data_IF_449421951594
#
_entry.id   IF_449421951594
#
_cell.length_a   1.000
_cell.length_b   1.000
_cell.length_c   1.000
_cell.angle_alpha   90.00
_cell.angle_beta   90.00
_cell.angle_gamma   90.00
#
_symmetry.space_group_name_H-M   'P 1'
#
loop_
_entity.id
_entity.type
_entity.pdbx_description
1 polymer ?
#
# COMPACT_ATOMS: atom_id res chain seq x y z
N UNK A 1 -39.64 -53.18 -38.66
CA UNK A 1 -40.26 -52.49 -37.14
C UNK A 1 -40.57 -53.62 -35.56
N UNK A 2 -39.31 -53.38 -35.00
CA UNK A 2 -40.34 -54.23 -33.70
C UNK A 2 -39.40 -53.66 -32.63
N UNK A 3 -40.35 -53.55 -31.26
CA UNK A 3 -39.23 -53.80 -30.39
C UNK A 3 -38.92 -52.14 -29.40
N UNK A 4 -39.98 -51.64 -28.59
CA UNK A 4 -39.26 -50.83 -27.65
C UNK A 4 -38.87 -51.92 -26.39
N UNK A 5 -37.70 -51.31 -25.85
CA UNK A 5 -37.26 -51.76 -24.42
C UNK A 5 -36.71 -50.82 -24.04
N UNK A 6 -37.21 -50.46 -22.94
CA UNK A 6 -36.29 -49.90 -21.58
C UNK A 6 -35.54 -50.57 -21.23
N UNK A 7 -34.12 -49.55 -20.77
CA UNK A 7 -33.54 -50.17 -19.76
C UNK A 7 -32.86 -48.98 -19.13
N UNK A 8 -33.59 -48.89 -17.73
CA UNK A 8 -32.70 -48.58 -16.68
C UNK A 8 -31.72 -47.98 -16.47
N UNK A 9 -32.59 -46.93 -15.06
CA UNK A 9 -31.45 -45.97 -14.78
C UNK A 9 -30.22 -46.61 -13.92
N UNK A 10 -28.67 -46.83 -14.34
CA UNK A 10 -28.38 -47.66 -13.35
C UNK A 10 -26.56 -47.79 -14.58
N UNK A 11 -25.87 -46.98 -14.50
CA UNK A 11 -24.17 -46.66 -15.18
C UNK A 11 -24.15 -45.63 -15.83
N UNK A 12 -23.72 -44.66 -14.24
CA UNK A 12 -22.83 -43.29 -14.74
C UNK A 12 -21.76 -43.35 -13.10
N UNK A 13 -21.41 -44.79 -13.03
CA UNK A 13 -20.47 -44.27 -11.62
C UNK A 13 -18.95 -44.78 -12.35
N UNK A 14 -18.78 -43.82 -12.60
CA UNK A 14 -17.01 -43.93 -13.24
C UNK A 14 -16.63 -42.58 -13.03
N UNK A 15 -14.97 -42.95 -12.10
CA UNK A 15 -13.88 -42.14 -11.59
C UNK A 15 -14.40 -40.52 -11.03
N UNK A 16 -14.20 -40.85 -10.02
CA UNK A 16 -14.20 -39.55 -8.86
C UNK A 16 -12.92 -39.91 -8.16
N UNK A 17 -11.52 -39.75 -9.12
CA UNK A 17 -9.91 -39.96 -8.85
C UNK A 17 -10.13 -38.17 -8.28
N UNK A 18 -9.90 -38.50 -6.91
CA UNK A 18 -9.84 -37.27 -6.20
C UNK A 18 -7.98 -37.40 -6.42
N UNK A 19 -7.49 -36.14 -7.25
CA UNK A 19 -6.13 -35.60 -7.51
C UNK A 19 -5.73 -35.39 -5.98
N UNK A 20 -5.41 -36.26 -5.23
CA UNK A 20 -4.52 -35.68 -3.53
C UNK A 20 -3.40 -35.51 -4.54
N UNK A 21 -3.31 -34.18 -4.44
CA UNK A 21 -1.41 -33.60 -4.53
C UNK A 21 -0.83 -34.15 -3.65
N UNK A 22 0.16 -35.04 -4.09
CA UNK A 22 1.24 -35.88 -3.26
C UNK A 22 2.31 -34.08 -2.77
N UNK A 23 1.94 -34.20 -1.90
CA UNK A 23 2.99 -32.77 -1.40
C UNK A 23 4.15 -33.85 -0.99
N UNK A 24 4.97 -33.47 -1.61
CA UNK A 24 6.28 -34.50 -0.86
C UNK A 24 6.97 -34.40 0.60
N UNK A 25 7.33 -35.20 1.32
CA UNK A 25 7.55 -35.34 2.90
C UNK A 25 8.67 -34.07 2.71
N UNK A 26 9.11 -33.09 3.04
CA UNK A 26 10.84 -32.09 2.85
C UNK A 26 11.49 -32.69 3.63
N UNK A 27 12.33 -33.96 2.78
CA UNK A 27 13.16 -34.64 3.25
C UNK A 27 14.10 -32.96 3.87
N UNK A 28 14.39 -33.51 5.56
CA UNK A 28 15.68 -32.46 5.82
C UNK A 28 17.22 -32.48 5.52
N UNK A 29 17.19 -32.44 4.29
CA UNK A 29 18.33 -32.14 3.75
C UNK A 29 19.86 -31.38 4.81
N UNK A 30 20.31 -32.26 5.70
CA UNK A 30 21.30 -31.30 6.24
C UNK A 30 22.65 -30.36 4.92
N UNK A 31 22.14 -29.00 5.32
CA UNK A 31 22.91 -27.98 4.36
C UNK A 31 24.27 -28.61 4.12
N UNK A 32 24.79 -28.35 2.67
CA UNK A 32 25.96 -28.52 2.24
C UNK A 32 27.27 -27.38 2.89
N UNK A 33 28.23 -27.64 2.89
CA UNK A 33 29.24 -26.62 3.07
C UNK A 33 28.82 -25.31 2.27
N UNK A 34 28.67 -25.64 1.09
CA UNK A 34 28.27 -24.10 0.38
C UNK A 34 26.94 -24.24 0.88
N UNK A 35 26.24 -24.38 0.97
CA UNK A 35 25.06 -23.73 1.48
C UNK A 35 25.39 -22.99 3.17
N UNK A 36 26.01 -23.34 3.91
CA UNK A 36 26.63 -22.65 5.14
C UNK A 36 27.26 -21.07 4.50
N UNK A 37 27.72 -20.94 3.54
CA UNK A 37 28.33 -19.78 3.53
C UNK A 37 27.29 -19.00 2.83
N UNK A 38 26.06 -19.30 2.45
CA UNK A 38 24.92 -18.58 1.56
C UNK A 38 24.63 -18.49 2.71
N UNK A 39 24.27 -18.51 3.97
CA UNK A 39 22.97 -18.22 5.09
C UNK A 39 24.08 -17.44 6.21
N UNK A 40 25.59 -17.22 5.55
CA UNK A 40 26.11 -16.19 6.50
C UNK A 40 26.13 -14.91 6.31
N UNK A 41 25.86 -14.29 7.29
CA UNK A 41 25.78 -12.84 6.85
C UNK A 41 26.81 -12.09 6.52
N UNK A 42 27.10 -10.85 5.68
CA UNK A 42 28.20 -10.19 5.27
C UNK A 42 28.99 -9.64 6.47
N UNK A 43 30.39 -9.87 6.67
CA UNK A 43 30.81 -9.84 7.78
C UNK A 43 31.82 -8.48 7.77
N UNK A 44 31.79 -8.30 6.52
CA UNK A 44 32.61 -6.42 6.44
C UNK A 44 31.63 -5.31 6.98
N UNK A 45 32.64 -4.46 6.70
CA UNK A 45 32.06 -2.99 7.12
C UNK A 45 30.91 -2.53 6.01
N UNK A 46 29.88 -2.09 6.06
CA UNK A 46 29.10 -1.54 5.52
C UNK A 46 29.52 -0.02 4.96
N UNK A 47 29.37 0.24 3.44
CA UNK A 47 29.63 1.86 3.51
C UNK A 47 29.59 2.78 4.27
N UNK A 48 30.32 3.77 4.35
CA UNK A 48 30.14 4.95 5.30
C UNK A 48 28.38 6.16 5.27
N UNK A 49 28.35 6.26 3.69
CA UNK A 49 27.34 6.63 3.13
C UNK A 49 26.50 5.79 2.57
N UNK A 50 26.19 4.52 3.63
CA UNK A 50 24.67 4.07 2.94
C UNK A 50 23.92 4.45 4.39
N UNK A 51 22.68 4.83 3.93
CA UNK A 51 21.50 4.99 4.31
C UNK A 51 21.17 3.71 5.09
N UNK A 52 20.27 3.97 5.65
CA UNK A 52 19.91 3.06 6.81
C UNK A 52 18.40 2.51 6.08
N UNK A 53 18.45 1.44 6.25
CA UNK A 53 17.02 0.43 5.98
C UNK A 53 15.78 1.22 6.29
N UNK A 54 14.81 1.31 5.87
CA UNK A 54 13.11 1.80 6.29
C UNK A 54 12.36 -0.03 6.46
N UNK A 55 12.19 -0.04 8.18
CA UNK A 55 11.44 -1.57 8.20
C UNK A 55 9.96 -0.85 9.07
N UNK A 56 9.27 -1.20 8.37
CA UNK A 56 7.52 -0.91 9.20
C UNK A 56 6.80 -2.40 9.05
N UNK A 57 7.06 -2.71 10.47
CA UNK A 57 6.49 -4.36 10.08
C UNK A 57 4.72 -4.25 9.86
N UNK A 58 4.22 -3.87 10.25
CA UNK A 58 2.74 -3.55 9.91
C UNK A 58 2.18 -2.14 9.93
N UNK A 59 2.01 -2.25 8.43
CA UNK A 59 1.62 -1.00 7.84
C UNK A 59 0.17 -0.82 7.53
N UNK A 60 -0.08 -1.55 7.55
CA UNK A 60 -2.10 -1.65 7.69
C UNK A 60 -2.43 -2.14 9.33
N UNK A 61 -1.66 -2.86 10.04
CA UNK A 61 -2.11 -3.06 11.46
C UNK A 61 -2.29 -2.50 12.39
N UNK A 62 -3.30 -2.48 13.13
CA UNK A 62 -3.36 -2.37 14.69
C UNK A 62 -2.65 -3.93 15.05
N UNK A 63 -1.43 -3.30 16.04
CA UNK A 63 -0.59 -4.59 16.74
C UNK A 63 -1.01 -4.42 18.30
N UNK A 64 -1.29 -5.61 18.63
CA UNK A 64 -1.78 -5.89 19.87
C UNK A 64 -0.37 -6.83 20.99
N UNK A 65 0.34 -6.59 19.89
CA UNK A 65 1.73 -7.47 20.79
C UNK A 65 3.03 -6.07 20.84
N UNK A 66 3.46 -4.79 20.46
CA UNK A 66 4.30 -3.86 21.18
C UNK A 66 3.21 -2.69 21.24
N UNK A 67 3.75 -2.47 22.69
CA UNK A 67 4.04 -1.19 23.39
C UNK A 67 3.89 -1.68 24.81
N UNK A 68 4.24 -1.88 25.49
CA UNK A 68 4.81 -1.42 26.93
C UNK A 68 5.08 -0.30 27.26
N UNK A 69 4.07 0.89 28.12
CA UNK A 69 4.95 2.41 27.82
C UNK A 69 3.64 3.49 26.68
N UNK A 70 2.84 3.41 26.05
CA UNK A 70 1.94 4.73 25.95
C UNK A 70 0.96 4.49 26.70
N UNK A 71 0.53 5.94 26.95
CA UNK A 71 -0.52 6.20 27.61
C UNK A 71 -2.46 6.17 26.99
N UNK A 72 -1.90 5.64 25.43
CA UNK A 72 -3.18 5.63 24.70
C UNK A 72 -3.27 4.29 24.84
N UNK A 73 -4.38 4.14 24.02
CA UNK A 73 -5.07 2.50 23.69
C UNK A 73 -4.09 2.26 22.12
N UNK A 74 -4.35 1.29 21.60
CA UNK A 74 -3.34 0.67 20.88
C UNK A 74 -3.75 1.20 19.59
N UNK A 75 -5.35 1.05 19.65
CA UNK A 75 -5.68 1.73 18.33
C UNK A 75 -6.13 3.08 18.23
N UNK A 76 -5.83 3.93 19.28
CA UNK A 76 -5.96 5.36 19.39
C UNK A 76 -4.24 5.99 19.07
N UNK A 77 -3.23 5.21 19.75
CA UNK A 77 -2.15 4.95 18.90
C UNK A 77 -1.82 4.86 17.80
N UNK A 78 -2.76 3.99 17.29
CA UNK A 78 -2.29 3.41 15.78
C UNK A 78 -3.02 4.67 14.75
N UNK A 79 -4.19 4.97 15.02
CA UNK A 79 -4.60 6.01 14.21
C UNK A 79 -4.08 7.18 14.19
N UNK A 80 -3.08 7.71 15.48
CA UNK A 80 -2.30 8.48 15.78
C UNK A 80 -1.28 8.85 14.71
N UNK A 81 -0.96 7.67 13.77
CA UNK A 81 0.35 7.66 12.93
C UNK A 81 0.10 8.10 11.65
N UNK A 82 -1.89 8.20 11.72
CA UNK A 82 -1.98 8.47 10.23
C UNK A 82 -1.87 9.69 10.30
N UNK A 83 -1.27 10.81 9.65
CA UNK A 83 -1.27 12.34 9.52
C UNK A 83 -2.32 12.67 8.41
N UNK A 84 -3.44 13.73 8.98
CA UNK A 84 -4.49 14.71 8.44
C UNK A 84 -3.79 15.33 7.58
N UNK A 85 -4.57 15.24 6.29
CA UNK A 85 -4.27 16.19 5.13
C UNK A 85 -5.40 17.02 4.88
N UNK A 86 -7.07 16.27 5.06
CA UNK A 86 -8.27 16.86 5.28
C UNK A 86 -9.10 16.02 6.67
N UNK A 87 -10.24 16.29 6.76
CA UNK A 87 -11.39 15.45 7.40
C UNK A 87 -11.08 14.29 7.09
N UNK A 88 -11.43 13.99 5.87
CA UNK A 88 -11.32 12.64 5.61
C UNK A 88 -10.21 12.01 4.82
N UNK A 89 -9.11 13.09 4.35
CA UNK A 89 -7.95 12.31 3.99
C UNK A 89 -7.10 12.51 5.02
N UNK A 90 -6.51 11.25 5.01
CA UNK A 90 -4.82 11.02 5.87
C UNK A 90 -3.86 10.14 5.23
N UNK A 91 -3.09 10.48 5.68
CA UNK A 91 -2.00 9.77 5.20
C UNK A 91 -0.88 9.10 6.28
N UNK A 92 -0.41 7.67 5.88
CA UNK A 92 0.65 7.07 6.76
C UNK A 92 1.91 7.32 6.12
N UNK A 93 3.09 7.79 6.24
CA UNK A 93 4.44 7.89 5.76
C UNK A 93 5.19 6.71 6.13
N UNK A 94 6.30 6.40 4.62
CA UNK A 94 6.12 5.50 4.65
C UNK A 94 8.13 5.29 3.98
N UNK A 95 8.15 6.41 3.30
CA UNK A 95 9.30 6.77 2.87
C UNK A 95 9.11 8.65 2.49
N UNK A 96 9.94 9.48 2.69
CA UNK A 96 9.87 10.45 2.53
C UNK A 96 12.08 10.85 1.61
N UNK A 97 12.04 10.47 0.60
CA UNK A 97 13.27 10.89 -0.12
C UNK A 97 13.23 12.03 -1.05
N UNK A 98 13.91 12.86 0.16
CA UNK A 98 14.09 14.47 0.13
C UNK A 98 14.67 14.67 -1.26
N UNK A 99 15.85 14.15 -1.08
CA UNK A 99 17.23 14.19 -2.31
C UNK A 99 16.53 13.53 -3.92
N UNK A 100 15.71 12.49 -3.85
CA UNK A 100 15.53 12.05 -4.99
C UNK A 100 13.86 12.60 -5.65
N UNK A 101 13.73 13.69 -4.57
CA UNK A 101 12.23 13.92 -4.58
C UNK A 101 10.96 13.18 -5.18
N UNK A 102 10.83 12.33 -4.10
CA UNK A 102 9.40 11.22 -4.14
C UNK A 102 9.06 10.90 -2.83
N UNK A 103 8.10 10.73 -2.70
CA UNK A 103 7.53 9.79 -1.51
C UNK A 103 6.96 8.21 -1.97
N UNK A 104 7.05 7.43 -0.75
CA UNK A 104 5.81 6.39 -0.60
C UNK A 104 5.19 6.87 0.45
N UNK A 105 3.55 6.65 0.83
CA UNK A 105 2.61 6.55 1.91
C UNK A 105 1.84 5.56 1.28
N UNK A 106 0.89 5.29 2.78
CA UNK A 106 -0.43 5.09 2.60
C UNK A 106 -1.48 5.80 2.34
N UNK A 107 -1.81 6.24 1.83
CA UNK A 107 -3.34 7.40 0.96
C UNK A 107 -4.54 6.76 2.07
N UNK A 108 -4.76 7.05 2.81
CA UNK A 108 -6.43 6.91 3.80
C UNK A 108 -7.82 7.88 3.35
N UNK A 109 -8.77 7.51 2.61
CA UNK A 109 -10.10 8.06 2.82
C UNK A 109 -11.13 7.69 3.54
N UNK A 110 -11.56 8.18 3.98
CA UNK A 110 -12.89 8.09 4.95
C UNK A 110 -14.20 8.08 4.39
N UNK A 111 -15.10 7.38 4.38
CA UNK A 111 -16.48 7.56 3.28
C UNK A 111 -16.35 8.15 1.50
N UNK A 112 -17.03 8.34 0.93
CA UNK A 112 -17.15 8.58 -0.46
C UNK A 112 -16.46 10.45 -0.04
N UNK A 113 -15.66 10.43 -1.33
CA UNK A 113 -14.85 11.84 -1.24
C UNK A 113 -14.65 12.12 -2.60
N UNK A 114 -14.26 12.87 -3.08
CA UNK A 114 -13.12 13.94 -4.27
C UNK A 114 -12.07 14.45 -3.61
N UNK A 115 -11.29 14.09 -4.48
CA UNK A 115 -9.51 14.59 -4.38
C UNK A 115 -9.89 15.19 -5.00
N UNK A 116 -9.31 16.35 -5.37
CA UNK A 116 -9.07 17.03 -5.76
C UNK A 116 -8.00 17.24 -7.80
N UNK A 117 -8.77 17.50 -8.51
CA UNK A 117 -8.00 17.52 -10.14
C UNK A 117 -6.42 17.66 -9.55
N UNK A 118 -5.54 16.63 -10.25
CA UNK A 118 -4.12 17.25 -10.49
C UNK A 118 -3.28 16.56 -11.91
N UNK A 119 -2.10 16.70 -11.92
CA UNK A 119 -1.54 16.34 -12.42
C UNK A 119 -0.07 15.98 -11.47
N UNK A 120 0.93 15.22 -12.05
CA UNK A 120 2.03 14.74 -11.78
C UNK A 120 3.68 14.56 -12.67
N UNK A 121 4.21 15.51 -12.83
CA UNK A 121 5.40 15.86 -13.30
C UNK A 121 6.15 14.64 -13.16
N UNK A 122 6.10 13.18 -12.75
CA UNK A 122 6.76 12.12 -12.84
C UNK A 122 5.34 10.76 -12.47
N UNK A 123 6.25 10.01 -12.06
CA UNK A 123 5.33 8.47 -12.22
C UNK A 123 4.97 8.60 -10.74
N UNK A 124 3.34 7.99 -11.07
CA UNK A 124 3.03 7.43 -10.00
C UNK A 124 2.84 6.05 -9.73
N UNK A 125 2.99 5.02 -9.08
CA UNK A 125 2.59 3.92 -8.92
C UNK A 125 1.53 3.85 -7.63
N UNK A 126 0.56 3.04 -8.07
CA UNK A 126 -0.66 2.57 -6.76
C UNK A 126 -1.19 1.29 -6.91
N UNK A 127 -1.15 0.99 -5.33
CA UNK A 127 -1.74 -0.43 -5.15
C UNK A 127 -2.64 -0.59 -3.69
N UNK A 128 -4.10 -0.92 -4.52
CA UNK A 128 -5.14 -0.68 -3.61
C UNK A 128 -5.15 -1.90 -2.52
N UNK A 129 -5.11 -1.51 -1.13
CA UNK A 129 -5.23 -2.34 -0.06
C UNK A 129 -6.44 -2.82 0.37
N UNK A 130 -7.50 -1.85 0.44
CA UNK A 130 -8.78 -2.07 0.98
C UNK A 130 -9.60 -0.58 0.35
N UNK A 131 -11.24 -0.91 0.00
CA UNK A 131 -12.29 -0.35 -0.05
C UNK A 131 -11.97 -0.23 -1.96
N UNK A 132 -12.30 0.84 -2.66
CA UNK A 132 -12.08 0.74 -4.05
C UNK A 132 -12.68 2.75 -4.23
N UNK A 133 -11.41 2.90 -5.48
CA UNK A 133 -11.74 4.24 -6.10
C UNK A 133 -11.10 4.23 -7.38
N UNK A 134 -11.62 5.39 -8.13
CA UNK A 134 -11.52 5.43 -9.61
C UNK A 134 -11.08 6.76 -9.79
N UNK A 135 -9.98 7.11 -10.98
CA UNK A 135 -10.43 8.67 -12.01
C UNK A 135 -11.56 8.83 -12.39
N UNK A 136 -12.35 9.67 -12.82
CA UNK A 136 -13.18 10.48 -13.61
C UNK A 136 -12.95 10.04 -15.10
N UNK A 137 -11.65 10.06 -15.01
CA UNK A 137 -11.06 10.29 -16.65
C UNK A 137 -10.41 8.95 -17.43
N UNK A 138 -11.14 7.55 -16.58
CA UNK A 138 -11.21 6.52 -16.91
C UNK A 138 -12.36 5.45 -16.74
N UNK A 139 -12.37 4.41 -17.38
CA UNK A 139 -13.32 3.51 -17.23
C UNK A 139 -13.73 2.20 -16.25
N UNK A 140 -12.10 2.42 -15.75
CA UNK A 140 -12.10 1.30 -15.06
C UNK A 140 -12.16 2.21 -13.46
N UNK A 141 -12.70 0.94 -12.82
CA UNK A 141 -12.07 1.23 -11.19
C UNK A 141 -11.45 0.56 -10.25
N UNK A 142 -10.09 0.76 -9.72
CA UNK A 142 -9.85 0.09 -8.64
C UNK A 142 -10.06 0.01 -7.41
N UNK A 143 -9.78 -1.83 -7.34
CA UNK A 143 -10.26 -2.25 -5.82
C UNK A 143 -9.48 -2.57 -4.91
N UNK A 144 -9.52 -3.35 -3.88
CA UNK A 144 -8.13 -4.00 -3.53
C UNK A 144 -7.63 -5.40 -3.90
N UNK A 145 -6.50 -5.23 -4.27
CA UNK A 145 -5.62 -6.05 -4.93
C UNK A 145 -5.05 -5.60 -5.87
N UNK A 146 -5.50 -4.34 -6.69
CA UNK A 146 -5.08 -3.71 -7.83
C UNK A 146 -4.19 -2.60 -7.85
N UNK A 147 -3.54 -3.20 -9.11
CA UNK A 147 -2.06 -1.91 -9.25
C UNK A 147 -2.63 -1.06 -10.55
N UNK A 148 -2.42 0.38 -10.07
CA UNK A 148 -2.81 1.13 -10.98
C UNK A 148 -0.88 2.00 -11.44
N UNK A 149 -0.56 2.25 -12.40
CA UNK A 149 0.58 3.30 -13.23
C UNK A 149 0.32 4.25 -13.88
N UNK A 150 0.71 5.28 -12.95
CA UNK A 150 -0.06 6.65 -13.58
C UNK A 150 0.94 7.49 -14.80
N UNK A 151 1.00 7.27 -15.85
CA UNK A 151 2.03 7.91 -16.77
C UNK A 151 2.21 9.95 -16.18
N UNK A 152 3.56 10.12 -16.58
CA UNK A 152 3.62 11.51 -16.31
C UNK A 152 2.83 12.76 -17.13
N UNK A 153 2.04 13.24 -16.57
CA UNK A 153 1.58 14.17 -16.85
C UNK A 153 0.01 14.42 -17.43
N UNK A 154 -0.46 13.31 -17.02
CA UNK A 154 -1.74 13.65 -17.66
C UNK A 154 -2.61 13.81 -16.39
N UNK A 155 -3.85 14.49 -16.72
CA UNK A 155 -4.84 15.33 -15.21
C UNK A 155 -6.02 13.91 -14.98
N UNK A 156 -5.76 13.85 -13.11
CA UNK A 156 -7.01 13.54 -13.19
C UNK A 156 -7.61 13.91 -11.79
N UNK A 157 -8.29 12.83 -11.96
CA UNK A 157 -9.45 13.77 -10.67
C UNK A 157 -9.77 12.56 -9.86
N UNK A 158 -9.16 12.01 -8.72
CA UNK A 158 -9.50 10.66 -8.02
C UNK A 158 -11.20 10.56 -7.29
N UNK A 159 -12.32 9.87 -7.04
CA UNK A 159 -12.57 9.70 -6.41
C UNK A 159 -13.03 8.73 -6.10
N UNK A 160 -13.37 8.13 -4.51
CA UNK A 160 -14.22 7.21 -3.60
C UNK A 160 -15.29 7.23 -3.93
N UNK A 161 -16.25 6.09 -4.37
CA UNK A 161 -17.72 6.07 -4.61
C UNK A 161 -18.32 5.79 -3.26
N UNK A 162 -19.54 6.43 -3.47
CA UNK A 162 -20.54 6.15 -2.64
C UNK A 162 -20.58 4.61 -2.23
N UNK A 163 -20.72 5.03 -0.86
CA UNK A 163 -20.96 3.64 -0.08
C UNK A 163 -19.54 2.82 0.31
N UNK A 164 -18.55 3.38 -0.15
CA UNK A 164 -17.44 3.48 0.25
C UNK A 164 -17.02 3.88 2.39
N UNK A 165 -16.86 2.74 3.15
CA UNK A 165 -16.11 3.08 4.18
C UNK A 165 -15.13 3.80 3.97
N UNK A 166 -14.30 3.05 3.86
CA UNK A 166 -12.69 3.26 4.22
C UNK A 166 -11.98 2.51 2.62
N UNK A 167 -11.05 3.22 2.02
CA UNK A 167 -10.03 2.94 1.05
C UNK A 167 -8.85 3.20 1.76
N UNK A 168 -7.85 2.23 1.04
CA UNK A 168 -6.31 2.74 1.77
C UNK A 168 -5.35 2.21 0.40
N UNK A 169 -4.94 2.97 -0.49
CA UNK A 169 -3.96 2.49 -1.11
C UNK A 169 -2.42 2.72 -1.02
N UNK A 170 -1.71 2.06 -1.37
CA UNK A 170 -0.23 2.54 -1.12
C UNK A 170 0.06 3.29 -2.59
N UNK A 171 0.73 4.45 -2.50
CA UNK A 171 1.05 5.33 -3.51
C UNK A 171 2.71 5.23 -3.30
N UNK A 172 3.10 5.67 -4.50
CA UNK A 172 4.64 6.11 -5.09
C UNK A 172 4.80 6.99 -5.71
N UNK A 173 4.75 8.19 -5.04
CA UNK A 173 4.50 9.31 -6.12
C UNK A 173 6.00 9.90 -5.99
N UNK A 174 6.43 10.14 -7.62
CA UNK A 174 7.80 11.04 -8.13
C UNK A 174 7.42 12.17 -8.74
N UNK A 175 7.71 13.06 -7.87
CA UNK A 175 7.74 14.46 -8.07
C UNK A 175 6.25 15.10 -7.68
N UNK A 176 6.03 16.42 -7.66
CA UNK A 176 5.45 17.26 -7.14
C UNK A 176 3.44 16.43 -7.69
N UNK A 177 2.73 16.75 -6.76
CA UNK A 177 1.32 16.23 -7.29
C UNK A 177 0.72 18.40 -7.55
N UNK A 178 0.13 18.51 -8.82
CA UNK A 178 0.16 19.74 -9.10
C UNK A 178 -1.56 20.05 -9.42
N UNK A 179 -2.22 20.60 -8.39
CA UNK A 179 -3.38 21.02 -8.26
C UNK A 179 -3.57 21.68 -9.07
N UNK A 180 -4.99 21.18 -9.79
CA UNK A 180 -5.44 21.65 -11.59
C UNK A 180 -7.00 22.62 -11.58
N UNK A 181 -6.98 23.73 -11.70
CA UNK A 181 -8.96 23.88 -11.93
C UNK A 181 -9.24 23.26 -13.60
N UNK A 182 -10.48 23.03 -13.86
CA UNK A 182 -10.97 22.22 -15.29
C UNK A 182 -10.36 22.31 -16.18
N UNK A 183 -10.25 23.18 -16.43
CA UNK A 183 -8.87 23.83 -17.23
C UNK A 183 -7.66 23.49 -17.44
N UNK A 184 -7.20 22.79 -16.74
CA UNK A 184 -5.93 22.35 -16.28
C UNK A 184 -4.83 23.76 -15.91
N UNK A 185 -5.24 24.65 -15.52
CA UNK A 185 -4.38 25.62 -15.00
C UNK A 185 -3.90 25.38 -13.43
N UNK A 186 -2.73 25.19 -13.24
CA UNK A 186 -1.95 24.83 -11.98
C UNK A 186 -2.57 25.87 -10.77
N UNK A 187 -3.52 25.41 -9.57
CA UNK A 187 -3.96 26.55 -8.66
C UNK A 187 -3.24 26.13 -7.25
N UNK A 188 -2.04 25.05 -7.60
CA UNK A 188 -1.36 24.77 -6.14
C UNK A 188 -0.53 23.53 -6.19
N UNK A 189 0.65 23.35 -5.31
CA UNK A 189 1.62 22.01 -5.28
C UNK A 189 1.52 21.80 -4.51
N UNK A 190 1.43 20.50 -3.90
CA UNK A 190 2.57 19.51 -2.89
C UNK A 190 4.00 18.48 -3.56
N UNK A 191 4.30 18.34 -2.65
CA UNK A 191 5.58 17.29 -2.66
C UNK A 191 6.50 16.43 -1.45
N UNK A 192 7.25 15.95 -1.71
CA UNK A 192 8.19 15.27 -0.89
C UNK A 192 7.95 16.17 0.60
N UNK A 193 8.48 17.61 0.84
CA UNK A 193 8.83 18.49 1.52
C UNK A 193 7.84 18.93 1.98
N UNK A 194 6.59 19.32 1.16
CA UNK A 194 4.96 19.49 1.82
C UNK A 194 4.39 18.86 2.84
N UNK A 195 4.66 17.48 2.48
CA UNK A 195 4.19 15.58 3.18
C UNK A 195 4.97 15.76 4.44
N UNK A 196 6.63 16.15 4.30
CA UNK A 196 7.50 15.79 5.38
C UNK A 196 6.60 16.91 6.33
N UNK A 197 6.56 18.46 6.13
CA UNK A 197 6.45 19.36 7.16
C UNK A 197 5.23 19.05 7.96
N UNK A 198 3.70 18.72 7.37
CA UNK A 198 2.34 17.94 7.46
C UNK A 198 2.56 17.34 8.84
N UNK A 199 3.53 16.24 8.31
CA UNK A 199 3.86 14.74 9.30
C UNK A 199 4.83 15.34 10.43
N UNK A 200 6.17 16.56 10.45
CA UNK A 200 6.53 17.16 11.60
C UNK A 200 5.83 17.45 12.18
N UNK A 201 4.55 18.35 11.78
CA UNK A 201 3.73 19.34 12.62
C UNK A 201 3.07 18.51 13.23
N UNK A 202 2.15 17.20 12.74
CA UNK A 202 1.62 16.36 13.24
C UNK A 202 1.92 15.65 14.51
N UNK A 203 3.53 14.46 14.31
CA UNK A 203 3.45 14.21 15.22
C UNK A 203 4.26 15.23 16.76
N UNK A 204 5.02 16.16 16.29
CA UNK A 204 4.63 17.30 17.37
C UNK A 204 3.46 16.98 17.91
N UNK A 205 2.46 17.53 17.62
CA UNK A 205 1.43 17.66 18.29
C UNK A 205 0.42 16.64 19.01
N UNK A 206 1.06 15.46 18.81
CA UNK A 206 0.29 14.11 19.59
C UNK A 206 1.68 13.56 20.14
N UNK A 207 2.49 14.55 20.55
CA UNK A 207 3.71 14.05 21.67
C UNK A 207 4.66 13.25 21.25
N UNK A 208 4.97 12.45 20.32
CA UNK A 208 6.07 11.94 19.41
C UNK A 208 7.09 13.15 19.28
N UNK A 209 6.84 14.07 19.02
CA UNK A 209 7.90 15.42 18.10
C UNK A 209 7.99 15.49 17.10
N UNK A 210 8.77 15.91 16.53
CA UNK A 210 9.41 16.90 15.37
C UNK A 210 9.68 15.37 14.40
N UNK A 211 10.90 14.69 15.20
CA UNK A 211 12.13 14.18 14.72
C UNK A 211 11.86 12.69 15.02
N UNK A 212 10.49 12.56 15.08
CA UNK A 212 9.81 11.14 14.74
C UNK A 212 9.90 10.94 13.44
N UNK A 213 9.79 11.68 12.53
CA UNK A 213 9.84 11.95 10.67
C UNK A 213 10.81 10.90 10.31
N UNK A 214 12.20 11.32 11.21
CA UNK A 214 13.76 10.74 10.38
C UNK A 214 13.54 9.43 10.43
N UNK A 215 12.40 8.40 11.01
CA UNK A 215 12.85 7.18 10.73
C UNK A 215 12.40 6.95 9.29
N UNK A 216 11.99 7.78 8.36
CA UNK A 216 11.27 7.77 7.57
C UNK A 216 11.90 8.73 5.77
N UNK A 217 12.75 9.62 6.53
CA UNK A 217 13.45 10.20 5.85
C UNK A 217 14.24 10.13 5.05
N UNK A 218 14.60 9.98 3.91
CA UNK A 218 16.24 9.25 3.09
C UNK A 218 16.76 10.57 1.84
#
# INVERSE_FOLDING_TARGET
MKGLRSTSVDDVASSNERHQLHIPEQTTHAKSEQDKDAYTPYQGEQPKEALSDIFIPQVLSHNPWSIENISLSSSEYEDSLWVPQTDTVSFRPLCFCVSGGYYVNLLRVRGSGLLSRHRHPGPVHGHVLKGKWKYLEHDWVAEAGSYVFEPPGEIHTLVVPEGVDEMITLFHVTGALLYCDPDGKVTGAEDVFTKLELAKKHYKDIGLGEDFVQQFVR
#
